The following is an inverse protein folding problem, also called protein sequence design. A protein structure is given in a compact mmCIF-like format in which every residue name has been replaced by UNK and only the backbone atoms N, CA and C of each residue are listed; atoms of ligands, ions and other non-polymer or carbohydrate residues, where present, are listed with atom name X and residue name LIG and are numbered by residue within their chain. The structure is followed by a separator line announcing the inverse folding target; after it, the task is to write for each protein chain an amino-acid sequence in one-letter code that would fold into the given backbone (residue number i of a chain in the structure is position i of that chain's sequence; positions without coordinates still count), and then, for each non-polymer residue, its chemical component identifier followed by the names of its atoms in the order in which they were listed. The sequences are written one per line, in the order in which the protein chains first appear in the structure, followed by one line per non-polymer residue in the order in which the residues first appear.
data_IF_200890261072
#
_entry.id   IF_200890261072
#
_cell.length_a   1.000
_cell.length_b   1.000
_cell.length_c   1.000
_cell.angle_alpha   90.00
_cell.angle_beta   90.00
_cell.angle_gamma   90.00
#
_symmetry.space_group_name_H-M   'P 1'
#
loop_
_entity.id
_entity.type
_entity.pdbx_description
1 polymer ?
#
# COMPACT_ATOMS: atom_id res chain seq x y z
N UNK A 1 -14.33 -24.90 15.33
CA UNK A 1 -14.56 -25.52 14.10
C UNK A 1 -14.27 -24.29 13.75
N UNK A 2 -12.70 -24.38 12.72
CA UNK A 2 -11.95 -22.93 11.93
C UNK A 2 -13.32 -22.21 11.52
N UNK A 3 -13.51 -21.12 11.88
CA UNK A 3 -14.64 -19.95 10.92
C UNK A 3 -13.75 -19.52 9.72
N UNK A 4 -13.82 -20.32 8.81
CA UNK A 4 -13.71 -19.33 7.49
C UNK A 4 -13.39 -17.84 7.85
N UNK A 5 -11.90 -17.66 7.57
CA UNK A 5 -11.64 -16.45 7.57
C UNK A 5 -12.09 -15.40 6.58
N UNK A 6 -12.80 -13.97 7.28
CA UNK A 6 -13.48 -13.51 6.35
C UNK A 6 -12.54 -12.45 5.90
N UNK A 7 -12.10 -12.68 4.59
CA UNK A 7 -11.45 -11.44 3.52
C UNK A 7 -12.24 -9.84 3.24
N UNK A 8 -13.32 -10.09 4.01
CA UNK A 8 -14.24 -8.94 3.89
C UNK A 8 -13.69 -7.73 5.04
N UNK A 9 -13.42 -8.38 6.23
CA UNK A 9 -13.19 -7.93 6.94
C UNK A 9 -11.67 -7.53 7.49
N UNK A 10 -10.82 -8.17 6.05
CA UNK A 10 -9.48 -8.11 6.58
C UNK A 10 -9.20 -6.81 5.41
N UNK A 11 -10.25 -6.79 4.47
CA UNK A 11 -10.00 -5.59 3.63
C UNK A 11 -10.46 -4.02 4.13
N UNK A 12 -11.75 -4.31 4.91
CA UNK A 12 -12.34 -3.20 5.57
C UNK A 12 -11.22 -2.63 6.25
N UNK A 13 -10.84 -3.48 7.70
CA UNK A 13 -9.51 -3.28 8.22
C UNK A 13 -8.21 -2.36 8.05
N UNK A 14 -7.59 -3.00 6.55
CA UNK A 14 -7.00 -2.66 6.22
C UNK A 14 -6.90 -1.23 5.21
N UNK A 15 -8.38 -0.93 4.88
CA UNK A 15 -8.62 0.73 4.09
C UNK A 15 -8.49 1.79 5.53
N UNK A 16 -9.40 1.06 6.64
CA UNK A 16 -9.53 2.21 7.91
C UNK A 16 -8.14 2.36 8.39
N UNK A 17 -7.27 1.00 8.57
CA UNK A 17 -5.42 1.11 8.73
C UNK A 17 -4.72 2.33 8.11
N UNK A 18 -4.78 2.43 7.03
CA UNK A 18 -4.01 2.98 5.67
C UNK A 18 -4.81 4.32 6.16
N UNK A 19 -5.93 4.75 5.95
CA UNK A 19 -6.51 5.94 6.17
C UNK A 19 -5.86 6.43 7.91
N UNK A 20 -5.96 6.02 8.69
CA UNK A 20 -5.27 6.42 9.64
C UNK A 20 -3.71 6.75 9.83
N UNK A 21 -2.78 5.95 8.93
CA UNK A 21 -1.69 6.12 8.85
C UNK A 21 -1.77 7.18 7.82
N UNK A 22 -2.26 7.24 7.17
CA UNK A 22 -2.35 9.13 5.95
C UNK A 22 -2.26 10.10 6.83
N UNK A 23 -3.66 9.75 7.98
CA UNK A 23 -3.51 11.17 8.20
C UNK A 23 -2.71 11.14 9.77
N UNK A 24 -2.39 10.54 9.87
CA UNK A 24 -0.99 10.92 11.28
C UNK A 24 0.46 11.26 10.75
N UNK A 25 0.66 11.11 9.46
CA UNK A 25 1.49 11.44 8.08
C UNK A 25 0.98 12.95 7.59
N UNK A 26 0.14 13.48 8.50
CA UNK A 26 -0.21 15.20 7.86
C UNK A 26 -0.83 15.07 6.58
N UNK A 27 -1.40 13.73 5.84
CA UNK A 27 -2.13 14.02 4.54
C UNK A 27 -3.26 14.24 4.96
N UNK A 28 -4.49 15.05 4.10
CA UNK A 28 -5.36 15.38 3.56
C UNK A 28 -6.06 14.13 2.54
N UNK A 29 -6.95 13.16 3.87
CA UNK A 29 -7.41 11.84 3.39
C UNK A 29 -8.59 11.58 2.96
N UNK A 30 -9.55 10.92 2.17
CA UNK A 30 -10.71 10.53 1.98
C UNK A 30 -10.50 9.11 1.67
N UNK A 31 -12.06 8.54 2.52
CA UNK A 31 -12.15 7.35 2.09
C UNK A 31 -13.04 7.22 0.90
N UNK A 32 -13.25 6.22 -0.10
CA UNK A 32 -14.24 6.43 -1.14
C UNK A 32 -15.36 5.31 -0.66
N UNK A 33 -16.67 5.27 -0.34
CA UNK A 33 -17.88 4.46 -0.25
C UNK A 33 -18.26 3.95 -1.31
N UNK A 34 -18.44 2.99 -1.93
CA UNK A 34 -19.34 2.64 -3.09
C UNK A 34 -18.72 1.02 -3.05
N UNK A 35 -19.82 0.51 -4.03
CA UNK A 35 -19.69 -1.01 -4.61
C UNK A 35 -19.44 -1.09 -6.09
N UNK A 36 -18.81 -0.09 -7.00
CA UNK A 36 -18.05 -0.18 -8.18
C UNK A 36 -16.72 -0.19 -7.87
N UNK A 37 -15.97 -0.22 -9.23
CA UNK A 37 -14.33 -0.31 -9.53
C UNK A 37 -14.24 1.26 -8.96
N UNK A 38 -14.10 1.10 -7.86
CA UNK A 38 -13.81 2.67 -7.46
C UNK A 38 -12.35 2.46 -6.68
N UNK A 39 -11.12 3.30 -6.57
CA UNK A 39 -10.18 3.55 -5.53
C UNK A 39 -10.96 3.63 -4.22
N UNK A 40 -9.89 3.20 -3.75
CA UNK A 40 -10.71 3.10 -2.01
C UNK A 40 -10.17 4.49 -0.99
N UNK A 41 -8.64 5.11 -1.39
CA UNK A 41 -8.65 6.53 -0.78
C UNK A 41 -8.28 7.47 -1.93
N UNK A 42 -8.88 8.70 -1.47
CA UNK A 42 -7.65 9.42 -2.36
C UNK A 42 -7.15 10.56 -1.37
N UNK A 43 -5.81 10.80 -1.94
CA UNK A 43 -5.35 12.05 -1.12
C UNK A 43 -5.50 13.76 -1.81
N UNK A 44 -5.62 14.33 -1.81
CA UNK A 44 -5.34 15.80 -1.99
C UNK A 44 -3.42 16.24 -1.37
N UNK A 45 -3.15 16.44 -2.51
CA UNK A 45 -1.98 17.46 -2.34
C UNK A 45 -1.71 18.94 -2.06
N UNK A 46 -0.55 19.51 -1.29
CA UNK A 46 -0.50 20.79 -1.26
C UNK A 46 -0.76 21.47 -3.05
N UNK A 47 0.17 20.50 -3.70
CA UNK A 47 -0.41 22.24 -5.08
C UNK A 47 -1.80 21.41 -5.90
N UNK A 48 -2.64 20.67 -4.97
CA UNK A 48 -4.07 20.28 -5.25
C UNK A 48 -4.31 19.40 -6.19
N UNK A 49 -3.42 18.73 -6.41
CA UNK A 49 -3.19 17.16 -6.79
C UNK A 49 -4.04 16.51 -6.57
N UNK A 50 -4.95 15.47 -7.28
CA UNK A 50 -5.17 14.12 -6.47
C UNK A 50 -4.51 13.09 -6.93
N UNK A 51 -3.91 12.50 -5.51
CA UNK A 51 -3.37 11.15 -5.51
C UNK A 51 -4.79 9.90 -5.34
N UNK A 52 -4.62 8.57 -5.94
CA UNK A 52 -5.78 7.63 -6.09
C UNK A 52 -4.79 6.44 -5.27
N UNK A 53 -5.35 5.94 -4.25
CA UNK A 53 -4.88 4.97 -3.26
C UNK A 53 -5.95 3.27 -3.95
N UNK A 54 -5.35 2.30 -4.36
CA UNK A 54 -5.94 1.06 -3.99
C UNK A 54 -5.23 0.29 -2.90
N UNK A 55 -6.11 0.00 -1.96
CA UNK A 55 -5.97 -1.11 -0.77
C UNK A 55 -5.78 -2.44 -0.81
N UNK A 56 -4.63 -3.46 -1.15
CA UNK A 56 -4.40 -4.55 -1.03
C UNK A 56 -3.89 -5.21 0.58
N UNK A 57 -4.73 -6.11 0.75
CA UNK A 57 -4.41 -6.97 2.14
C UNK A 57 -4.60 -8.43 1.98
N UNK A 58 -3.20 -8.96 2.80
CA UNK A 58 -3.16 -10.21 2.97
C UNK A 58 -3.06 -10.62 4.30
N UNK A 59 -3.64 -11.39 4.99
CA UNK A 59 -3.30 -12.14 6.67
C UNK A 59 -1.83 -12.83 6.65
N UNK A 60 -1.30 -14.09 5.31
CA UNK A 60 -0.45 -15.04 6.19
C UNK A 60 0.42 -15.08 4.47
N UNK A 61 -0.12 -14.70 3.47
CA UNK A 61 0.58 -15.10 2.02
C UNK A 61 1.49 -14.00 1.17
N UNK A 62 2.51 -14.48 0.67
CA UNK A 62 3.52 -13.71 -0.08
C UNK A 62 3.09 -13.39 -1.41
N UNK A 63 1.89 -13.98 -1.88
CA UNK A 63 0.91 -13.67 -3.27
C UNK A 63 0.11 -12.79 -2.93
N UNK A 64 -0.31 -11.81 -3.76
CA UNK A 64 -1.31 -10.77 -3.66
C UNK A 64 -2.02 -10.35 -5.00
N UNK A 65 -2.88 -10.64 -4.86
CA UNK A 65 -4.08 -10.83 -6.24
C UNK A 65 -3.87 -9.14 -6.87
N UNK A 66 -3.74 -8.81 -7.58
CA UNK A 66 -3.79 -7.73 -8.30
C UNK A 66 -4.78 -7.54 -9.71
N UNK A 67 -5.64 -8.47 -9.97
CA UNK A 67 -5.67 -8.42 -11.59
C UNK A 67 -6.47 -7.10 -12.32
N UNK A 68 -7.29 -6.63 -11.02
CA UNK A 68 -7.93 -5.26 -11.35
C UNK A 68 -6.84 -4.13 -10.96
N UNK A 69 -5.88 -4.14 -10.47
CA UNK A 69 -4.65 -3.23 -10.76
C UNK A 69 -4.98 -2.58 -12.37
N UNK A 70 -4.87 -1.14 -12.43
CA UNK A 70 -4.35 -0.49 -14.07
C UNK A 70 -3.52 0.56 -13.68
N UNK A 71 -2.37 0.43 -14.61
CA UNK A 71 -1.48 1.46 -14.61
C UNK A 71 -2.14 2.94 -14.56
N UNK A 72 -1.84 4.09 -13.87
CA UNK A 72 -2.53 4.99 -13.87
C UNK A 72 -1.53 6.55 -13.39
N UNK A 73 -1.57 7.15 -13.81
CA UNK A 73 -0.37 8.28 -13.28
C UNK A 73 -1.59 8.25 -11.84
N UNK A 74 -0.60 9.28 -11.08
CA UNK A 74 -1.03 9.18 -10.02
C UNK A 74 -1.91 8.81 -8.99
N UNK A 75 -1.53 7.22 -8.98
CA UNK A 75 -2.30 5.83 -8.71
C UNK A 75 -1.62 5.06 -8.21
N UNK A 76 -1.55 4.41 -6.76
CA UNK A 76 -0.53 3.96 -5.93
C UNK A 76 -1.71 2.40 -5.57
N UNK A 77 -0.70 1.53 -5.05
CA UNK A 77 -1.20 0.51 -4.38
C UNK A 77 -0.42 0.52 -2.92
N UNK A 78 -1.32 0.51 -1.77
CA UNK A 78 -0.42 0.20 -0.67
C UNK A 78 -1.29 -1.44 -0.15
N UNK A 79 0.36 -2.04 -0.24
CA UNK A 79 -0.13 -3.43 0.17
C UNK A 79 0.03 -3.42 1.75
N UNK A 80 -0.65 -4.07 2.57
CA UNK A 80 -1.01 -4.24 4.12
C UNK A 80 -0.69 -5.73 4.37
N UNK A 81 0.20 -5.94 4.89
CA UNK A 81 1.07 -7.41 5.09
C UNK A 81 1.06 -7.45 6.07
N UNK A 82 -0.26 -8.28 7.20
CA UNK A 82 -0.48 -9.13 8.55
C UNK A 82 0.72 -10.01 9.32
N UNK A 83 1.18 -10.76 8.08
CA UNK A 83 2.65 -11.54 8.93
C UNK A 83 1.77 -12.24 9.80
N UNK A 84 0.60 -12.94 9.64
CA UNK A 84 -0.18 -13.66 10.48
C UNK A 84 -1.09 -13.58 11.57
N UNK A 85 -0.58 -11.89 11.88
CA UNK A 85 -0.98 -11.22 13.15
C UNK A 85 -1.87 -10.11 13.12
N UNK A 86 -3.06 -10.77 12.01
CA UNK A 86 -3.79 -10.10 11.99
C UNK A 86 -5.53 -9.96 12.71
N UNK A 87 -5.42 -11.35 13.57
CA UNK A 87 -6.17 -11.34 14.79
C UNK A 87 -5.41 -10.86 15.55
N UNK A 88 -6.33 -9.78 16.52
CA UNK A 88 -5.38 -9.82 18.02
C UNK A 88 -5.38 -10.00 19.37
N UNK A 89 -4.46 -10.97 19.62
CA UNK A 89 -4.16 -11.88 20.51
C UNK A 89 -2.85 -11.08 21.54
N UNK A 90 -3.56 -9.92 22.29
CA UNK A 90 -2.90 -9.25 23.55
C UNK A 90 -2.08 -8.29 22.72
N UNK A 91 -0.84 -7.65 22.80
CA UNK A 91 -0.70 -6.45 22.33
C UNK A 91 -0.96 -6.07 20.76
N UNK A 92 -1.84 -5.34 20.05
CA UNK A 92 -1.47 -5.21 18.68
C UNK A 92 -0.77 -4.97 17.49
N UNK A 93 0.32 -5.43 17.02
CA UNK A 93 1.19 -5.29 16.12
C UNK A 93 0.97 -4.78 15.03
N UNK A 94 1.27 -3.47 14.44
CA UNK A 94 1.23 -2.92 12.81
C UNK A 94 1.73 -3.90 11.95
N UNK A 95 0.91 -3.77 10.61
CA UNK A 95 1.31 -4.75 9.53
C UNK A 95 2.45 -4.35 8.90
N UNK A 96 2.76 -4.69 7.88
CA UNK A 96 4.19 -3.89 7.19
C UNK A 96 3.41 -3.47 5.84
N UNK A 97 3.66 -2.22 5.49
CA UNK A 97 3.43 -1.28 4.26
C UNK A 97 4.30 -1.20 3.13
N UNK A 98 3.42 -1.57 2.10
CA UNK A 98 4.40 -1.01 0.82
C UNK A 98 3.77 -0.42 0.24
N UNK A 99 4.15 0.98 0.00
CA UNK A 99 3.51 2.25 -1.18
C UNK A 99 3.77 1.83 -2.71
N UNK A 100 3.38 1.17 -3.53
CA UNK A 100 3.29 1.12 -4.89
C UNK A 100 2.94 1.64 -5.91
N UNK A 101 4.21 2.54 -6.84
CA UNK A 101 3.21 2.66 -7.78
C UNK A 101 2.28 1.70 -8.98
N UNK A 102 1.46 2.52 -8.96
CA UNK A 102 -0.05 1.15 -9.67
C UNK A 102 1.42 0.84 -11.16
N UNK A 103 1.94 1.62 -11.83
CA UNK A 103 2.52 1.50 -13.05
C UNK A 103 3.86 -0.03 -12.77
N UNK A 104 4.25 -0.08 -11.43
CA UNK A 104 4.98 -0.89 -11.56
C UNK A 104 4.02 -2.56 -11.19
N UNK A 105 3.18 -2.31 -10.41
CA UNK A 105 2.44 -3.44 -9.85
C UNK A 105 1.82 -4.07 -11.09
N UNK A 106 1.53 -3.44 -12.49
CA UNK A 106 1.28 -3.85 -13.38
C UNK A 106 2.54 -4.66 -14.41
N UNK A 107 3.66 -3.99 -14.41
CA UNK A 107 4.66 -4.51 -15.07
C UNK A 107 5.17 -5.39 -14.34
N UNK A 108 5.33 -5.57 -12.54
CA UNK A 108 5.68 -6.94 -12.20
C UNK A 108 4.91 -7.82 -12.07
N UNK A 109 3.56 -7.75 -12.01
CA UNK A 109 2.84 -8.84 -11.56
C UNK A 109 3.10 -10.24 -12.68
N UNK A 110 2.74 -11.38 -12.18
CA UNK A 110 2.95 -12.48 -13.07
C UNK A 110 1.28 -12.75 -12.85
N UNK A 111 1.24 -13.47 -14.42
CA UNK A 111 -0.23 -14.19 -14.68
C UNK A 111 -0.17 -15.50 -14.51
N UNK A 112 -1.14 -15.92 -13.89
CA UNK A 112 -1.65 -17.58 -13.93
C UNK A 112 -2.78 -18.08 -14.56
N UNK A 113 -2.50 -19.08 -15.75
CA UNK A 113 -4.31 -19.82 -15.95
C UNK A 113 -4.49 -20.59 -14.25
N UNK A 114 -5.99 -20.54 -14.23
CA UNK A 114 -6.63 -20.92 -13.65
C UNK A 114 -6.82 -22.38 -14.28
N UNK A 115 -6.83 -23.19 -13.30
CA UNK A 115 -7.53 -24.65 -13.72
C UNK A 115 -9.31 -24.60 -14.23
N UNK A 116 -9.72 -23.56 -14.00
CA UNK A 116 -11.41 -23.37 -14.01
C UNK A 116 -11.46 -22.60 -15.81
N UNK A 117 -10.32 -22.36 -16.43
CA UNK A 117 -10.46 -21.35 -17.18
C UNK A 117 -10.62 -19.65 -16.73
N UNK A 118 -9.65 -18.64 -17.58
CA UNK A 118 -9.48 -17.48 -16.90
C UNK A 118 -7.99 -17.39 -16.44
N UNK A 119 -7.70 -15.83 -16.11
CA UNK A 119 -6.10 -15.62 -16.05
C UNK A 119 -6.40 -15.17 -14.39
N UNK A 120 -5.38 -14.95 -13.77
CA UNK A 120 -5.36 -14.13 -12.05
C UNK A 120 -3.78 -13.63 -12.26
N UNK A 121 -3.71 -12.32 -12.14
CA UNK A 121 -2.57 -11.43 -11.65
C UNK A 121 -2.10 -11.54 -10.09
N UNK A 122 -0.75 -11.99 -10.09
CA UNK A 122 -0.42 -11.99 -8.65
C UNK A 122 1.18 -11.04 -8.43
N UNK A 123 0.95 -10.38 -7.72
CA UNK A 123 2.78 -9.81 -7.20
C UNK A 123 2.99 -10.42 -6.07
N UNK A 124 4.25 -10.75 -5.56
CA UNK A 124 4.81 -11.10 -4.66
C UNK A 124 5.07 -10.08 -3.60
N UNK A 125 5.60 -10.37 -1.99
CA UNK A 125 6.45 -9.49 -1.01
C UNK A 125 7.33 -9.32 -1.47
N UNK A 126 8.31 -10.05 -2.00
CA UNK A 126 9.75 -10.50 -2.49
C UNK A 126 10.18 -8.79 -4.25
N UNK A 127 8.88 -8.79 -4.58
CA UNK A 127 8.94 -7.89 -5.98
C UNK A 127 8.97 -6.53 -5.46
N UNK A 128 8.13 -6.53 -4.15
CA UNK A 128 7.81 -5.03 -3.61
C UNK A 128 8.62 -4.33 -2.51
N UNK A 129 9.49 -5.64 -2.21
CA UNK A 129 10.29 -5.29 -0.59
C UNK A 129 10.74 -3.62 -0.61
N UNK A 130 11.55 -3.15 -1.80
CA UNK A 130 12.01 -2.24 -1.92
C UNK A 130 10.86 -1.06 -1.94
N UNK A 131 9.65 -0.95 -1.64
CA UNK A 131 8.82 0.05 -1.56
C UNK A 131 8.22 -0.47 0.00
N UNK A 132 8.57 -0.61 1.00
CA UNK A 132 8.17 -0.54 2.18
C UNK A 132 8.55 0.74 3.00
N UNK A 133 7.82 0.97 3.18
CA UNK A 133 7.46 2.05 4.28
C UNK A 133 8.00 3.43 3.44
N UNK A 134 7.98 3.44 2.11
CA UNK A 134 8.10 4.26 1.13
C UNK A 134 7.04 5.49 1.03
N UNK A 135 6.44 5.64 2.21
CA UNK A 135 4.81 6.99 2.46
C UNK A 135 5.78 8.10 1.53
N UNK A 136 6.69 8.72 1.52
CA UNK A 136 7.34 9.99 0.81
C UNK A 136 7.12 9.69 -0.72
N UNK A 137 6.45 8.80 -1.16
CA UNK A 137 6.09 8.67 -2.81
C UNK A 137 4.91 8.80 -2.78
N UNK A 138 4.08 9.06 -2.05
CA UNK A 138 2.47 9.85 -2.15
C UNK A 138 3.25 11.40 -2.39
N UNK A 139 4.08 11.99 -2.03
CA UNK A 139 4.03 13.73 -2.48
C UNK A 139 4.83 13.61 -3.96
N UNK A 140 5.39 12.96 -4.44
CA UNK A 140 5.97 12.34 -5.54
C UNK A 140 4.50 12.37 -6.88
N UNK A 141 4.92 13.47 -7.81
CA UNK A 141 3.58 13.43 -9.65
C UNK A 141 4.68 12.07 -10.36
N UNK A 142 4.31 11.63 -10.19
CA UNK A 142 4.57 9.70 -11.19
C UNK A 142 3.25 10.20 -12.40
N UNK A 143 4.46 10.08 -13.45
CA UNK A 143 3.56 9.24 -14.74
C UNK A 143 3.51 8.27 -15.10
N UNK A 144 2.74 7.38 -15.62
CA UNK A 144 2.93 6.42 -15.89
C UNK A 144 3.56 5.47 -17.47
N UNK A 145 4.65 6.60 -17.80
CA UNK A 145 5.62 6.26 -18.83
C UNK A 145 6.94 6.23 -18.28
N UNK A 146 6.89 6.53 -17.05
CA UNK A 146 8.36 6.71 -16.48
C UNK A 146 9.09 6.30 -15.04
N UNK A 147 9.12 5.36 -14.70
CA UNK A 147 9.31 4.13 -13.86
C UNK A 147 9.68 3.03 -14.41
N UNK A 148 11.62 2.94 -14.31
CA UNK A 148 12.29 2.19 -14.70
C UNK A 148 13.17 2.05 -12.86
N UNK A 149 13.06 1.25 -12.54
CA UNK A 149 13.96 0.94 -11.03
C UNK A 149 15.08 1.74 -11.17
N UNK A 150 15.74 2.11 -11.89
CA UNK A 150 16.87 3.08 -11.58
C UNK A 150 17.16 4.40 -11.46
N UNK A 151 15.84 4.90 -11.75
CA UNK A 151 15.70 6.44 -11.13
C UNK A 151 15.10 6.50 -10.12
N UNK A 152 14.01 6.23 -9.86
CA UNK A 152 13.61 6.07 -8.36
C UNK A 152 15.08 5.86 -7.41
N UNK A 153 15.46 5.32 -7.42
CA UNK A 153 16.94 4.77 -6.57
C UNK A 153 17.39 6.53 -6.56
N UNK A 154 18.15 6.47 -7.38
CA UNK A 154 18.79 7.87 -7.93
C UNK A 154 18.13 9.28 -6.95
N UNK A 155 17.18 9.25 -7.75
CA UNK A 155 16.25 10.42 -7.05
C UNK A 155 16.08 10.34 -5.31
N UNK A 156 16.02 9.29 -4.71
CA UNK A 156 15.97 8.79 -3.12
C UNK A 156 17.26 8.77 -2.43
N UNK A 157 18.05 8.93 -2.77
CA UNK A 157 19.46 8.70 -2.57
C UNK A 157 20.00 10.57 -1.97
N UNK A 158 19.09 11.17 -1.83
CA UNK A 158 19.70 12.43 -0.83
C UNK A 158 19.35 12.05 0.48
N UNK A 159 20.90 11.84 1.37
CA UNK A 159 21.14 11.73 2.64
C UNK A 159 19.74 12.50 3.55
N UNK A 160 19.39 13.52 3.27
CA UNK A 160 18.32 14.29 4.19
C UNK A 160 17.07 13.99 3.75
N UNK A 161 16.34 13.12 3.32
CA UNK A 161 14.72 13.28 2.73
C UNK A 161 15.20 11.77 3.81
N UNK A 162 15.73 10.97 3.66
CA UNK A 162 16.24 9.71 4.27
C UNK A 162 15.94 9.98 5.38
N UNK A 163 16.85 10.96 6.06
CA UNK A 163 16.96 10.93 7.88
C UNK A 163 15.47 11.99 8.39
N UNK A 164 14.82 12.53 7.40
CA UNK A 164 13.56 13.21 7.68
C UNK A 164 12.41 12.64 7.90
N UNK A 165 12.25 11.49 6.85
CA UNK A 165 10.64 10.21 7.03
C UNK A 165 11.27 9.36 8.04
N UNK A 166 12.92 8.97 8.01
CA UNK A 166 12.90 8.26 9.31
C UNK A 166 12.91 8.30 10.44
N UNK A 167 12.97 10.06 10.87
CA UNK A 167 12.77 10.89 12.53
C UNK A 167 10.85 10.72 12.35
N UNK A 168 10.57 10.70 11.41
CA UNK A 168 8.98 11.64 11.42
C UNK A 168 8.51 9.87 11.42
N UNK A 169 9.00 8.83 11.35
CA UNK A 169 8.48 7.25 11.51
C UNK A 169 8.35 6.84 12.73
N UNK A 170 9.48 7.40 13.51
CA UNK A 170 10.42 7.10 14.52
C UNK A 170 9.17 7.50 16.17
N UNK A 171 8.88 9.00 15.36
CA UNK A 171 8.20 9.72 16.33
C UNK A 171 6.99 9.32 16.52
N UNK A 172 6.39 8.39 15.02
CA UNK A 172 5.01 8.05 15.20
C UNK A 172 4.87 6.93 15.92
N UNK A 173 5.72 6.16 15.95
CA UNK A 173 6.18 4.72 16.61
C UNK A 173 6.45 5.08 18.07
N UNK A 174 7.32 6.22 18.75
CA UNK A 174 7.33 6.16 20.03
C UNK A 174 5.81 7.08 20.52
N UNK A 175 4.85 7.42 19.81
CA UNK A 175 3.70 7.48 20.77
C UNK A 175 2.85 6.27 20.68
N UNK A 176 2.90 5.19 20.08
CA UNK A 176 1.88 3.92 20.44
C UNK A 176 2.57 3.65 21.76
N UNK A 177 3.98 3.67 22.40
CA UNK A 177 4.65 3.17 23.81
C UNK A 177 4.13 4.15 24.79
N UNK A 178 3.13 5.04 24.93
CA UNK A 178 2.50 5.74 25.88
C UNK A 178 1.18 5.39 25.71
N UNK A 179 0.53 4.44 26.81
CA UNK A 179 -0.28 3.71 27.82
C UNK A 179 0.10 2.67 28.57
#
# INVERSE_FOLDING_TARGET
MATKKNGFNTGIASEYLVLSMLYRLNYEAYITMGNKKSVDIWIMRDDKTAVSIDVKSVREYDSIPVGNVEAKDNHYVIFVIYNKKFEIEGTPTLPDFYIVPSSYVVESRKEYELKAGGERYNIFKKDIEGYKNHWELLNSSIKSGNVTHGKLEKEMNSKEEKQLVSSRWNDCLSLIHIS
#
